data_IF_209645215212
#
_entry.id   IF_209645215212
#
_cell.length_a   1.000
_cell.length_b   1.000
_cell.length_c   1.000
_cell.angle_alpha   90.00
_cell.angle_beta   90.00
_cell.angle_gamma   90.00
#
_symmetry.space_group_name_H-M   'P 1'
#
loop_
_entity.id
_entity.type
_entity.pdbx_description
1 polymer ?
#
# COMPACT_ATOMS: atom_id res chain seq x y z
N UNK A 1 12.58 -4.83 23.69
CA UNK A 1 13.23 -4.57 22.73
C UNK A 1 12.72 -3.42 21.87
N UNK A 2 13.12 -2.25 21.19
CA UNK A 2 11.95 -1.08 20.79
C UNK A 2 12.15 -1.60 19.16
N UNK A 3 11.20 -1.07 18.81
CA UNK A 3 10.46 -1.38 16.83
C UNK A 3 10.14 -0.18 16.79
N UNK A 4 9.68 0.40 15.21
CA UNK A 4 8.94 1.18 14.89
C UNK A 4 7.83 0.52 14.19
N UNK A 5 6.75 0.04 14.38
CA UNK A 5 5.45 -0.54 13.43
C UNK A 5 4.91 0.76 12.60
N UNK A 6 5.55 0.34 11.56
CA UNK A 6 4.36 1.36 10.58
C UNK A 6 2.91 0.81 10.34
N UNK A 7 1.64 1.36 10.12
CA UNK A 7 0.51 0.88 10.06
C UNK A 7 0.23 1.83 8.86
N UNK A 8 -0.72 0.83 7.53
CA UNK A 8 -0.68 1.70 6.75
C UNK A 8 -2.68 1.35 5.92
N UNK A 9 -3.52 0.87 6.88
CA UNK A 9 -4.50 -0.08 6.38
C UNK A 9 -5.90 1.52 6.11
N UNK A 10 -6.11 2.33 7.62
CA UNK A 10 -6.87 3.25 7.78
C UNK A 10 -6.60 4.38 7.76
N UNK A 11 -4.87 4.73 8.23
CA UNK A 11 -4.14 5.61 8.75
C UNK A 11 -2.81 5.78 8.39
N UNK A 12 -1.95 6.50 7.82
CA UNK A 12 -0.56 5.98 7.96
C UNK A 12 0.24 6.37 9.01
N UNK A 13 0.49 5.51 9.90
CA UNK A 13 1.00 6.10 10.67
C UNK A 13 2.67 5.03 11.27
N UNK A 14 3.26 5.83 11.94
CA UNK A 14 4.60 5.14 12.86
C UNK A 14 4.83 5.12 14.19
N UNK A 15 4.35 4.35 14.92
CA UNK A 15 4.83 3.91 16.32
C UNK A 15 6.04 3.67 16.86
N UNK A 16 6.30 4.25 17.53
CA UNK A 16 7.43 3.61 18.55
C UNK A 16 6.92 1.98 19.79
N UNK A 17 6.94 0.94 19.18
CA UNK A 17 6.31 0.16 20.27
C UNK A 17 7.67 -0.97 20.94
N UNK A 18 7.16 -0.97 22.29
CA UNK A 18 8.03 -1.73 23.53
C UNK A 18 7.31 -3.65 22.58
N UNK A 19 8.37 -4.04 22.37
CA UNK A 19 8.56 -5.81 22.11
C UNK A 19 8.87 -6.50 23.41
N UNK A 20 7.77 -7.33 23.96
CA UNK A 20 8.03 -8.40 24.46
C UNK A 20 9.46 -9.33 24.32
N UNK A 21 8.98 -10.06 23.23
CA UNK A 21 9.74 -11.29 22.49
C UNK A 21 9.59 -10.77 21.32
N UNK A 22 10.82 -11.35 20.33
CA UNK A 22 10.49 -11.58 18.91
C UNK A 22 10.90 -13.25 18.73
N UNK A 23 10.24 -13.43 17.45
CA UNK A 23 10.79 -14.84 16.54
C UNK A 23 11.04 -14.42 15.33
N UNK A 24 11.42 -15.75 14.23
CA UNK A 24 11.77 -15.15 13.04
C UNK A 24 10.10 -14.65 12.40
N UNK A 25 8.87 -14.59 12.94
CA UNK A 25 7.94 -14.59 12.05
C UNK A 25 6.87 -13.68 12.65
N UNK A 26 7.06 -13.37 14.40
CA UNK A 26 6.15 -12.68 15.34
C UNK A 26 6.66 -12.02 15.89
N UNK A 27 5.62 -10.88 16.53
CA UNK A 27 6.59 -10.08 17.71
C UNK A 27 5.35 -10.36 18.56
N UNK A 28 5.71 -9.73 20.26
CA UNK A 28 4.59 -9.97 21.17
C UNK A 28 5.02 -8.57 21.55
N UNK A 29 3.47 -8.18 21.76
CA UNK A 29 3.02 -6.73 22.31
C UNK A 29 2.34 -6.57 23.97
N UNK A 30 2.77 -6.30 24.88
CA UNK A 30 2.04 -6.33 25.90
C UNK A 30 1.31 -7.60 26.05
N UNK A 31 2.56 -9.00 25.61
CA UNK A 31 1.39 -10.21 25.95
C UNK A 31 0.77 -10.81 24.78
N UNK A 32 0.79 -10.12 23.89
CA UNK A 32 0.24 -10.47 22.46
C UNK A 32 1.01 -10.83 21.28
N UNK A 33 0.11 -11.56 21.04
CA UNK A 33 1.16 -12.14 19.48
C UNK A 33 0.79 -11.33 18.63
N UNK A 34 1.53 -10.88 17.18
CA UNK A 34 1.36 -10.51 16.08
C UNK A 34 2.51 -10.33 15.15
N UNK A 35 1.79 -10.79 14.11
CA UNK A 35 2.96 -11.26 13.07
C UNK A 35 3.86 -10.02 12.66
N UNK A 36 5.11 -10.45 12.29
CA UNK A 36 5.86 -9.00 11.69
C UNK A 36 5.31 -8.64 10.90
N UNK A 37 4.61 -9.68 9.55
CA UNK A 37 3.91 -8.57 7.89
C UNK A 37 2.74 -9.15 8.22
N UNK A 38 2.29 -8.18 8.68
CA UNK A 38 0.40 -7.89 8.11
C UNK A 38 0.26 -7.29 7.14
N UNK A 39 -0.85 -7.52 6.51
CA UNK A 39 -1.62 -7.05 5.32
C UNK A 39 -1.61 -5.39 5.74
N UNK A 40 -1.95 -4.81 7.30
CA UNK A 40 -2.08 -3.27 7.86
C UNK A 40 -1.22 -2.86 8.41
N UNK A 41 -0.07 -3.32 8.68
CA UNK A 41 0.98 -3.23 9.68
C UNK A 41 2.61 -4.11 9.94
N UNK A 42 3.38 -3.38 9.59
CA UNK A 42 4.91 -3.96 9.60
C UNK A 42 5.61 -3.47 10.45
N UNK A 43 6.79 -4.38 10.93
CA UNK A 43 7.50 -3.98 12.64
C UNK A 43 9.11 -3.65 11.86
N UNK A 44 9.00 -2.83 11.94
CA UNK A 44 11.25 -2.21 11.86
C UNK A 44 11.62 -1.98 12.77
N UNK A 45 13.21 -2.59 12.83
CA UNK A 45 14.17 -2.13 13.86
C UNK A 45 14.42 -0.47 13.81
N UNK A 46 14.40 0.00 13.21
CA UNK A 46 14.52 1.71 12.66
C UNK A 46 13.11 2.47 12.44
N UNK A 47 13.46 3.48 12.69
CA UNK A 47 12.29 5.08 12.18
C UNK A 47 12.25 4.82 10.37
N UNK A 48 13.56 4.60 10.31
CA UNK A 48 13.90 5.38 8.70
C UNK A 48 13.60 3.94 8.17
N UNK A 49 13.31 2.74 8.37
CA UNK A 49 13.13 1.58 7.41
C UNK A 49 11.51 1.93 7.17
N UNK A 50 10.63 2.08 8.88
CA UNK A 50 9.41 2.04 8.86
C UNK A 50 8.72 3.21 7.73
N UNK A 51 9.52 4.19 7.86
CA UNK A 51 9.57 5.25 7.08
C UNK A 51 9.61 5.33 5.47
N UNK A 52 10.77 4.32 5.57
CA UNK A 52 10.81 4.12 3.91
C UNK A 52 9.77 3.18 3.15
N UNK A 53 9.21 2.49 3.82
CA UNK A 53 8.13 1.57 3.98
C UNK A 53 7.06 1.89 3.35
N UNK A 54 6.36 2.76 4.04
CA UNK A 54 5.07 3.34 3.82
C UNK A 54 5.74 4.54 2.47
N UNK A 55 6.96 5.29 2.27
CA UNK A 55 7.25 5.78 1.03
C UNK A 55 6.68 5.33 -0.20
N UNK A 56 7.78 3.93 0.13
CA UNK A 56 7.02 2.98 -1.44
C UNK A 56 5.71 2.35 -1.47
N UNK A 57 5.10 2.54 -0.18
CA UNK A 57 3.30 1.91 -0.64
C UNK A 57 3.16 3.16 -1.19
N UNK A 58 2.76 4.48 -0.36
CA UNK A 58 2.42 5.64 -1.13
C UNK A 58 2.63 5.50 -3.00
N UNK A 59 4.09 5.74 -3.33
CA UNK A 59 4.80 6.09 -4.66
C UNK A 59 4.24 4.36 -5.14
N UNK A 60 4.02 3.64 -4.85
CA UNK A 60 3.33 2.06 -5.71
C UNK A 60 1.51 3.02 -5.67
N UNK A 61 0.96 3.39 -5.07
CA UNK A 61 0.15 3.97 -4.95
C UNK A 61 -0.36 4.82 -6.21
N UNK A 62 0.65 5.83 -5.78
CA UNK A 62 0.95 7.26 -7.16
C UNK A 62 1.00 6.37 -8.41
N UNK A 63 1.53 5.80 -9.17
CA UNK A 63 1.95 4.87 -9.65
C UNK A 63 0.54 4.12 -10.02
N UNK A 64 0.01 3.42 -9.48
CA UNK A 64 -1.44 2.97 -10.06
C UNK A 64 -2.50 3.95 -10.44
N UNK A 65 -2.60 4.70 -9.86
CA UNK A 65 -3.22 5.74 -9.87
C UNK A 65 -3.13 6.46 -11.45
N UNK A 66 -1.86 7.03 -11.80
CA UNK A 66 -1.90 7.47 -12.90
C UNK A 66 -1.64 6.23 -13.72
N UNK A 67 -1.73 4.71 -13.50
CA UNK A 67 -1.76 4.17 -14.64
C UNK A 67 -3.33 4.11 -15.11
N UNK A 68 -3.69 4.02 -13.89
CA UNK A 68 -5.71 3.80 -14.35
C UNK A 68 -6.41 5.51 -15.04
N UNK A 69 -5.42 6.53 -14.57
CA UNK A 69 -6.09 7.32 -15.27
C UNK A 69 -5.59 7.24 -16.54
N UNK A 70 -4.80 7.05 -16.94
CA UNK A 70 -4.45 6.67 -18.85
C UNK A 70 -5.10 5.55 -19.27
N UNK A 71 -5.37 4.54 -18.95
CA UNK A 71 -6.71 3.71 -19.23
C UNK A 71 -7.99 4.62 -19.29
N UNK A 72 -8.11 5.19 -17.88
CA UNK A 72 -9.30 6.00 -18.28
C UNK A 72 -9.89 6.74 -19.40
N UNK A 73 -8.76 7.66 -19.71
CA UNK A 73 -8.57 8.35 -20.72
C UNK A 73 -8.64 8.14 -21.90
N UNK A 74 -8.13 6.42 -22.13
CA UNK A 74 -7.80 5.61 -23.56
C UNK A 74 -9.50 5.21 -23.79
N UNK A 75 -10.45 4.68 -22.99
CA UNK A 75 -11.33 4.50 -22.86
C UNK A 75 -12.16 5.34 -23.02
N UNK A 76 -12.13 6.49 -22.20
CA UNK A 76 -13.18 7.80 -23.04
C UNK A 76 -12.60 8.21 -24.41
N UNK A 77 -11.45 8.52 -24.82
CA UNK A 77 -11.16 8.42 -26.34
C UNK A 77 -11.99 7.50 -26.91
N UNK A 78 -12.05 5.76 -27.13
CA UNK A 78 -12.93 4.98 -27.48
C UNK A 78 -14.60 5.21 -27.63
N UNK A 79 -14.80 5.21 -26.72
CA UNK A 79 -16.26 5.71 -26.51
C UNK A 79 -16.39 6.82 -27.31
N UNK A 80 -15.66 7.69 -27.66
CA UNK A 80 -16.09 8.89 -28.09
C UNK A 80 -16.12 9.12 -29.67
N UNK A 81 -15.25 7.82 -30.39
CA UNK A 81 -15.15 8.15 -31.59
C UNK A 81 -16.02 6.39 -31.88
N UNK A 82 -16.81 5.88 -31.28
CA UNK A 82 -17.69 4.64 -31.27
C UNK A 82 -18.46 5.46 -32.49
N UNK A 83 -18.49 5.05 -33.73
CA UNK A 83 -19.42 5.14 -34.96
C UNK A 83 -20.77 4.33 -34.66
N UNK A 84 -22.04 4.59 -35.18
CA UNK A 84 -23.62 4.16 -35.08
C UNK A 84 -22.75 2.34 -36.03
N UNK A 85 -23.61 1.66 -35.48
CA UNK A 85 -23.38 0.23 -36.40
C UNK A 85 -24.01 0.82 -37.73
N UNK A 86 -24.51 1.65 -38.16
CA UNK A 86 -25.12 1.83 -39.40
C UNK A 86 -24.24 2.87 -40.14
N UNK A 87 -23.42 3.36 -39.56
CA UNK A 87 -22.03 4.50 -40.07
C UNK A 87 -20.73 3.59 -40.24
N UNK A 88 -20.22 2.29 -40.26
CA UNK A 88 -19.64 1.85 -40.39
C UNK A 88 -19.71 0.85 -41.46
N UNK A 89 -19.64 1.41 -42.31
CA UNK A 89 -19.73 0.94 -44.27
C UNK A 89 -17.80 0.50 -44.47
N UNK A 90 -18.00 -0.67 -44.77
CA UNK A 90 -16.91 -1.33 -45.41
C UNK A 90 -15.75 -0.59 -45.77
#
# INVERSE_FOLDING_TARGET
MLKYMAEHSWRDEIRAVEVDKETESSVWISGRRRPKIAQSATFHDTWDEAHAYLTAIADGEVMRCRSALDHAKSRAGNIKRMKRPADQSN
#
